data_IF_002319826232
#
_entry.id   IF_002319826232
#
_cell.length_a   1.000
_cell.length_b   1.000
_cell.length_c   1.000
_cell.angle_alpha   90.00
_cell.angle_beta   90.00
_cell.angle_gamma   90.00
#
_symmetry.space_group_name_H-M   'P 1'
#
loop_
_entity.id
_entity.type
_entity.pdbx_description
1 polymer ?
#
# COMPACT_ATOMS: atom_id res chain seq x y z
N UNK A 1 2.10 10.54 5.35
CA UNK A 1 0.92 10.52 5.11
C UNK A 1 -0.26 10.64 4.80
N UNK A 2 -0.52 10.12 3.97
CA UNK A 2 -1.94 11.14 3.06
C UNK A 2 -3.11 10.71 3.74
N UNK A 3 -4.37 11.32 3.52
CA UNK A 3 -5.62 11.03 4.46
C UNK A 3 -6.16 9.95 4.33
N UNK A 4 -6.08 8.75 3.10
CA UNK A 4 -6.32 7.54 2.92
C UNK A 4 -5.46 6.57 4.00
N UNK A 5 -4.00 6.69 3.88
CA UNK A 5 -2.91 6.17 4.26
C UNK A 5 -3.48 5.36 6.00
N UNK A 6 -3.92 6.79 6.66
CA UNK A 6 -4.24 6.28 7.79
C UNK A 6 -4.49 5.68 8.34
N UNK A 7 -6.14 5.61 7.42
CA UNK A 7 -7.18 4.73 7.92
C UNK A 7 -6.89 3.33 7.59
N UNK A 8 -6.05 3.16 6.61
CA UNK A 8 -5.65 1.97 5.76
C UNK A 8 -5.17 1.05 6.89
N UNK A 9 -4.39 1.78 7.74
CA UNK A 9 -3.17 1.02 8.74
C UNK A 9 -4.30 0.60 9.77
N UNK A 10 -5.46 1.66 10.26
CA UNK A 10 -5.98 1.52 11.24
C UNK A 10 -6.91 0.43 11.47
N UNK A 11 -7.20 -0.12 10.08
CA UNK A 11 -8.16 -0.38 9.48
C UNK A 11 -7.76 -2.23 9.35
N UNK A 12 -6.32 -2.53 9.01
CA UNK A 12 -5.61 -3.85 8.86
C UNK A 12 -5.35 -4.11 9.88
N UNK A 13 -5.33 -3.29 11.38
CA UNK A 13 -4.97 -3.31 12.56
C UNK A 13 -5.57 -3.91 13.41
N UNK A 14 -7.16 -3.63 12.83
CA UNK A 14 -8.32 -4.09 13.15
C UNK A 14 -8.58 -5.66 13.41
N UNK A 15 -8.37 -5.39 12.12
CA UNK A 15 -7.98 -7.24 11.26
C UNK A 15 -7.22 -7.65 11.49
N UNK A 16 -6.14 -7.85 12.34
CA UNK A 16 -5.02 -8.46 13.07
C UNK A 16 -4.33 -8.08 12.06
N UNK A 17 -3.47 -7.18 11.39
CA UNK A 17 -2.56 -7.64 10.45
C UNK A 17 -1.19 -7.05 10.95
N UNK A 18 0.10 -7.68 10.32
CA UNK A 18 1.18 -6.92 10.45
C UNK A 18 0.87 -5.87 9.28
N UNK A 19 1.89 -4.72 9.84
CA UNK A 19 1.45 -3.40 8.90
C UNK A 19 2.42 -2.88 8.75
N UNK A 20 2.56 -2.72 7.12
CA UNK A 20 3.88 -2.11 6.75
C UNK A 20 3.24 -1.09 5.58
N UNK A 21 4.19 0.12 6.54
CA UNK A 21 3.89 1.23 5.73
C UNK A 21 5.26 2.19 5.34
N UNK A 22 5.27 2.60 4.03
CA UNK A 22 5.83 3.76 3.14
C UNK A 22 5.76 5.02 3.61
N UNK A 23 6.64 6.16 4.35
CA UNK A 23 6.33 7.62 4.84
C UNK A 23 7.61 7.78 5.15
N UNK A 24 8.05 9.28 4.60
CA UNK A 24 8.91 10.09 5.76
C UNK A 24 9.39 9.57 7.01
N UNK A 25 10.92 9.93 7.56
CA UNK A 25 11.18 9.62 9.01
C UNK A 25 10.36 10.62 9.62
N UNK A 26 10.09 11.74 9.02
CA UNK A 26 9.54 12.73 9.81
C UNK A 26 8.12 12.36 10.12
N UNK A 27 7.33 11.06 9.80
CA UNK A 27 5.66 11.15 10.30
C UNK A 27 5.98 9.74 10.67
N UNK A 28 7.07 8.88 11.36
CA UNK A 28 7.62 8.16 11.72
C UNK A 28 6.52 7.58 13.14
N UNK A 29 6.50 8.52 13.90
CA UNK A 29 5.83 8.71 15.21
C UNK A 29 4.10 8.70 15.04
N UNK A 30 3.68 9.26 14.20
CA UNK A 30 2.37 9.00 13.69
C UNK A 30 1.78 7.83 12.46
N UNK A 31 3.27 7.63 11.96
CA UNK A 31 2.16 5.98 11.42
C UNK A 31 2.07 5.04 12.34
N UNK A 32 3.56 5.07 13.53
CA UNK A 32 3.35 3.85 14.60
C UNK A 32 2.23 4.11 15.41
N UNK A 33 1.89 5.70 16.02
CA UNK A 33 0.35 6.04 17.01
C UNK A 33 -0.81 5.32 16.13
N UNK A 34 -0.89 5.25 14.77
CA UNK A 34 -1.80 4.94 13.99
C UNK A 34 -2.00 2.92 14.00
N UNK A 35 -0.55 2.57 14.53
CA UNK A 35 -0.57 1.11 14.73
C UNK A 35 0.50 0.30 13.85
N UNK A 36 1.19 1.06 12.91
CA UNK A 36 2.23 0.42 11.53
C UNK A 36 3.10 -0.01 13.04
N UNK A 37 3.46 -1.35 12.01
CA UNK A 37 4.71 -2.06 13.24
C UNK A 37 5.87 -2.19 12.09
N UNK A 38 5.79 -2.05 10.96
CA UNK A 38 7.58 -1.36 10.29
C UNK A 38 7.03 -0.77 9.65
N UNK A 39 8.30 0.33 9.92
CA UNK A 39 8.27 2.00 9.12
C UNK A 39 9.04 1.89 8.16
N UNK A 40 9.15 2.18 6.71
CA UNK A 40 9.73 2.30 5.96
C UNK A 40 9.85 4.04 5.33
N UNK A 41 11.25 4.37 5.28
CA UNK A 41 11.58 5.66 5.09
C UNK A 41 12.18 5.76 3.45
N UNK A 42 10.98 5.86 2.54
CA UNK A 42 11.49 5.82 1.41
C UNK A 42 12.03 6.66 0.57
N UNK A 43 12.62 7.46 1.24
CA UNK A 43 13.65 8.63 0.91
C UNK A 43 15.18 7.47 0.70
N UNK A 44 14.96 6.72 1.78
CA UNK A 44 16.21 6.22 2.66
C UNK A 44 16.79 4.98 2.17
N UNK A 45 15.35 3.63 2.02
CA UNK A 45 15.64 2.76 1.36
C UNK A 45 14.26 1.99 0.55
N UNK A 46 14.34 1.37 -0.38
CA UNK A 46 13.53 0.56 -1.08
C UNK A 46 12.43 -0.17 -0.80
N UNK A 47 11.67 -0.18 -0.58
CA UNK A 47 10.29 -0.67 0.19
C UNK A 47 9.89 -2.19 -0.11
N UNK A 48 10.68 -2.95 -1.08
CA UNK A 48 10.54 -4.11 -1.85
C UNK A 48 11.56 -4.58 -0.98
N UNK A 49 12.56 -4.28 -1.19
CA UNK A 49 14.15 -4.64 -0.27
C UNK A 49 14.12 -4.66 1.24
N UNK A 50 13.18 -3.37 1.83
CA UNK A 50 13.00 -3.54 3.39
C UNK A 50 11.84 -4.89 3.98
N UNK A 51 10.43 -4.89 3.07
CA UNK A 51 9.41 -5.43 3.05
C UNK A 51 9.90 -7.20 2.74
N UNK A 52 10.92 -7.41 1.96
CA UNK A 52 11.85 -9.17 1.61
C UNK A 52 12.59 -9.52 2.77
N UNK A 53 13.17 -7.80 3.04
CA UNK A 53 14.12 -8.39 4.64
C UNK A 53 13.23 -8.92 6.05
N UNK A 54 12.07 -8.20 6.41
CA UNK A 54 11.93 -7.88 7.24
C UNK A 54 10.59 -9.34 7.66
N UNK A 55 10.54 -9.87 6.37
CA UNK A 55 9.31 -11.37 6.20
C UNK A 55 10.26 -12.44 5.86
N UNK A 56 11.82 -12.21 5.37
CA UNK A 56 12.38 -13.46 5.81
C UNK A 56 12.31 -14.07 4.26
N UNK A 57 12.25 -12.98 2.99
CA UNK A 57 11.79 -12.99 1.92
C UNK A 57 10.62 -13.87 1.21
N UNK A 58 9.51 -13.45 2.38
CA UNK A 58 8.03 -14.74 2.48
C UNK A 58 7.43 -13.32 1.36
N UNK A 59 7.62 -11.82 1.65
CA UNK A 59 6.61 -11.03 1.11
C UNK A 59 5.34 -10.65 1.81
N UNK A 60 4.94 -9.54 1.61
CA UNK A 60 3.09 -9.49 2.14
C UNK A 60 2.29 -9.81 1.49
N UNK A 61 1.15 -9.99 2.06
CA UNK A 61 -0.13 -10.71 1.39
C UNK A 61 -0.75 -10.11 0.69
N UNK A 62 -1.40 -8.75 1.10
CA UNK A 62 -1.59 -7.88 0.46
C UNK A 62 -1.30 -6.19 0.51
N UNK A 63 -0.79 -6.05 -0.56
CA UNK A 63 -0.34 -4.52 -0.64
C UNK A 63 -1.80 -3.75 -1.16
N UNK A 64 -2.02 -2.73 -0.86
CA UNK A 64 -3.00 -1.13 -0.91
C UNK A 64 -1.98 -0.24 -1.20
N UNK A 65 -2.29 0.11 -2.58
CA UNK A 65 -1.54 1.38 -3.40
C UNK A 65 -2.45 2.54 -3.36
N UNK A 66 -1.87 3.79 -3.31
CA UNK A 66 -2.24 5.12 -3.35
C UNK A 66 -1.77 6.09 -4.31
N UNK A 67 -0.50 5.32 -4.24
CA UNK A 67 0.22 6.67 -5.80
C UNK A 67 0.40 5.95 -7.04
N UNK A 68 0.37 4.88 -7.36
CA UNK A 68 -0.09 4.17 -8.70
C UNK A 68 1.76 4.27 -9.55
N UNK A 69 1.68 4.36 -10.84
CA UNK A 69 2.92 4.46 -11.65
C UNK A 69 3.95 3.44 -10.79
N UNK A 70 5.33 3.72 -10.82
CA UNK A 70 6.44 2.78 -10.84
C UNK A 70 6.12 2.10 -9.35
N UNK A 71 5.29 2.73 -8.70
CA UNK A 71 5.12 1.59 -7.15
C UNK A 71 4.23 0.90 -7.23
N UNK A 72 3.35 0.77 -7.72
CA UNK A 72 1.64 -0.23 -8.42
C UNK A 72 2.57 -1.29 -9.20
N UNK A 73 3.10 -0.72 -9.94
CA UNK A 73 4.18 -1.78 -11.44
C UNK A 73 4.88 -2.81 -10.31
N UNK A 74 5.76 -1.91 -9.08
CA UNK A 74 6.79 -2.92 -8.41
C UNK A 74 5.90 -3.76 -7.25
N UNK A 75 4.80 -3.59 -7.15
CA UNK A 75 4.20 -4.06 -5.93
C UNK A 75 4.50 -5.76 -5.96
N UNK A 76 4.40 -6.37 -7.06
CA UNK A 76 4.35 -7.75 -7.19
C UNK A 76 5.62 -8.46 -6.56
N UNK A 77 6.63 -7.51 -6.55
CA UNK A 77 7.91 -7.58 -5.59
C UNK A 77 8.23 -8.01 -4.85
N UNK A 78 6.78 -7.12 -4.08
CA UNK A 78 6.77 -7.02 -2.09
C UNK A 78 5.59 -7.94 -1.74
N UNK A 79 5.36 -8.94 -2.91
CA UNK A 79 4.41 -9.59 -2.25
C UNK A 79 4.77 -10.70 -2.52
N UNK A 80 3.90 -11.80 -1.22
CA UNK A 80 3.70 -13.54 -1.13
C UNK A 80 3.29 -13.94 -2.69
N UNK A 81 3.49 -15.35 -2.73
CA UNK A 81 2.62 -15.92 -3.49
C UNK A 81 1.12 -16.05 -2.99
N UNK A 82 0.09 -15.61 -4.20
CA UNK A 82 -1.07 -15.76 -4.37
C UNK A 82 -1.40 -14.62 -3.83
N UNK A 83 -0.36 -13.21 -3.50
CA UNK A 83 -1.27 -12.22 -2.62
C UNK A 83 -1.86 -11.26 -3.73
N UNK A 84 -2.23 -9.97 -3.23
CA UNK A 84 -3.25 -9.13 -4.11
C UNK A 84 -2.81 -7.79 -3.64
N UNK A 85 -2.79 -7.31 -5.00
CA UNK A 85 -2.84 -5.26 -4.97
C UNK A 85 -4.54 -5.01 -5.45
N UNK A 86 -4.67 -4.07 -3.90
CA UNK A 86 -5.71 -3.38 -4.31
C UNK A 86 -5.08 -1.93 -4.60
N UNK A 87 -5.51 -0.79 -5.20
CA UNK A 87 -5.34 0.51 -6.14
C UNK A 87 -6.54 1.06 -5.72
N UNK A 88 -6.61 2.33 -5.23
CA UNK A 88 -7.33 3.46 -5.48
C UNK A 88 -6.92 4.14 -6.36
N UNK A 89 -5.90 4.34 -7.15
CA UNK A 89 -5.08 5.02 -7.82
C UNK A 89 -4.95 4.67 -9.51
N UNK A 90 -5.20 5.24 -10.54
CA UNK A 90 -4.63 4.89 -11.60
C UNK A 90 -4.24 6.32 -12.17
N UNK A 91 -3.39 6.11 -13.13
CA UNK A 91 -2.63 7.31 -13.89
C UNK A 91 -2.42 7.53 -15.45
N UNK A 92 -2.30 8.24 -15.76
CA UNK A 92 -2.55 8.43 -17.51
C UNK A 92 -1.48 7.94 -17.74
N UNK A 93 -0.32 7.55 -17.50
CA UNK A 93 0.80 6.56 -17.72
C UNK A 93 0.49 5.24 -17.53
N UNK A 94 0.59 4.44 -18.70
CA UNK A 94 0.44 2.34 -18.19
C UNK A 94 1.60 1.92 -17.24
N UNK A 95 0.63 1.12 -16.33
CA UNK A 95 1.43 0.42 -15.38
C UNK A 95 1.65 -1.01 -15.93
N UNK A 96 2.79 -1.37 -15.56
CA UNK A 96 3.68 -2.56 -16.29
C UNK A 96 2.94 -3.69 -15.01
N UNK A 97 2.25 -4.64 -15.01
CA UNK A 97 1.95 -5.26 -13.90
C UNK A 97 2.22 -6.61 -14.46
N UNK A 98 3.15 -7.10 -15.48
CA UNK A 98 3.50 -8.54 -15.99
C UNK A 98 3.89 -9.15 -14.91
N UNK A 99 5.04 -8.92 -13.75
CA UNK A 99 5.41 -9.90 -12.64
C UNK A 99 4.63 -10.34 -11.83
N UNK A 100 3.40 -10.07 -11.72
CA UNK A 100 2.00 -9.95 -11.24
C UNK A 100 1.67 -11.98 -11.46
N UNK A 101 2.62 -12.56 -12.98
CA UNK A 101 1.82 -13.59 -13.03
C UNK A 101 2.88 -14.40 -12.76
N UNK A 102 4.12 -14.29 -12.18
CA UNK A 102 5.20 -14.95 -10.72
C UNK A 102 4.73 -15.00 -9.63
N UNK A 103 3.98 -14.15 -9.30
CA UNK A 103 3.29 -14.77 -7.79
C UNK A 103 1.90 -14.99 -8.35
N UNK A 104 1.32 -15.35 -9.26
CA UNK A 104 -0.15 -15.57 -9.31
C UNK A 104 -1.04 -14.65 -9.01
N UNK A 105 -0.47 -13.32 -8.61
CA UNK A 105 -1.27 -12.25 -7.80
C UNK A 105 -2.68 -11.89 -8.27
N UNK A 106 -3.52 -11.18 -7.99
CA UNK A 106 -4.76 -10.71 -8.14
C UNK A 106 -4.74 -8.98 -8.17
N UNK A 107 -4.86 -8.25 -8.73
CA UNK A 107 -4.87 -7.18 -9.10
C UNK A 107 -6.78 -6.54 -8.69
N UNK A 108 -7.04 -5.35 -7.86
CA UNK A 108 -8.17 -4.97 -7.68
C UNK A 108 -8.03 -3.59 -7.81
N UNK A 109 -8.56 -2.71 -8.84
CA UNK A 109 -9.14 -1.37 -8.73
C UNK A 109 -10.46 -0.79 -8.60
N UNK A 110 -9.91 -0.11 -7.41
CA UNK A 110 -11.19 0.85 -7.14
C UNK A 110 -11.12 2.10 -6.92
N UNK A 111 -11.96 2.69 -8.09
CA UNK A 111 -12.81 3.69 -8.60
C UNK A 111 -13.60 4.19 -7.81
N UNK A 112 -13.29 5.37 -6.95
CA UNK A 112 -14.51 6.09 -6.70
C UNK A 112 -14.25 7.34 -7.28
N UNK A 113 -15.96 8.12 -7.54
CA UNK A 113 -16.37 9.84 -7.75
C UNK A 113 -15.59 10.18 -6.65
N UNK A 114 -14.52 11.42 -6.69
CA UNK A 114 -14.62 12.22 -5.67
C UNK A 114 -15.83 13.30 -5.50
N UNK A 115 -16.84 12.89 -4.84
CA UNK A 115 -17.76 13.67 -4.95
C UNK A 115 -17.32 14.40 -3.49
N UNK A 116 -17.39 15.75 -3.54
CA UNK A 116 -17.07 17.09 -2.51
C UNK A 116 -18.31 17.03 -1.75
N UNK A 117 -19.33 17.39 -2.91
CA UNK A 117 -21.38 17.23 -2.93
C UNK A 117 -21.59 16.31 -2.00
N UNK A 118 -21.32 14.69 -2.02
CA UNK A 118 -21.93 14.11 -1.05
C UNK A 118 -21.45 14.20 0.47
N UNK A 119 -20.45 15.00 0.99
CA UNK A 119 -20.55 15.60 2.03
C UNK A 119 -21.51 16.36 2.76
N UNK A 120 -21.84 17.02 1.75
CA UNK A 120 -22.90 18.31 1.74
C UNK A 120 -23.81 17.58 1.45
N UNK A 121 -24.38 16.47 1.08
CA UNK A 121 -25.56 15.75 1.36
C UNK A 121 -25.71 15.07 2.50
N UNK A 122 -24.46 15.26 3.03
CA UNK A 122 -24.67 14.47 4.85
C UNK A 122 -24.49 15.03 6.05
N UNK A 123 -24.96 16.54 5.64
CA UNK A 123 -25.04 17.89 6.32
C UNK A 123 -25.13 18.63 5.89
#
# INVERSE_FOLDING_TARGET
>A
AGGVGHVVIQLAKAMGARVFTTVREANFEFARSMGADVLIDYEKEDYVDAVLRETGGHGVDVVFDTIGGDTLSRSPDALAQLGRVVTIVDIAQPQNVVEAWGKNASYHFVFTRQNRGKLDELG
#
